data_IF_174603250036
#
_entry.id   IF_174603250036
#
_cell.length_a   1.000
_cell.length_b   1.000
_cell.length_c   1.000
_cell.angle_alpha   90.00
_cell.angle_beta   90.00
_cell.angle_gamma   90.00
#
_symmetry.space_group_name_H-M   'P 1'
#
loop_
_entity.id
_entity.type
_entity.pdbx_description
1 polymer ?
#
# COMPACT_ATOMS: atom_id res chain seq x y z
N UNK A 1 21.02 0.97 6.38
CA UNK A 1 21.06 2.42 5.10
C UNK A 1 19.84 3.04 5.58
N UNK A 2 19.39 3.68 4.05
CA UNK A 2 18.58 4.98 4.01
C UNK A 2 17.47 4.60 3.17
N UNK A 3 16.45 4.43 3.80
CA UNK A 3 15.13 3.57 2.72
C UNK A 3 14.03 4.59 2.06
N UNK A 4 13.65 5.10 0.97
CA UNK A 4 12.97 5.88 0.90
C UNK A 4 11.11 4.80 1.33
N UNK A 5 10.44 5.40 1.15
CA UNK A 5 9.21 4.88 1.49
C UNK A 5 7.85 5.68 0.46
N UNK A 6 7.44 5.36 -0.56
CA UNK A 6 6.42 6.14 -1.42
C UNK A 6 5.23 5.52 -1.49
N UNK A 7 4.25 6.56 -0.82
CA UNK A 7 2.75 5.96 -1.31
C UNK A 7 2.26 7.21 -1.85
N UNK A 8 0.66 7.48 -2.14
CA UNK A 8 -0.11 8.09 -2.60
C UNK A 8 -0.74 9.22 -1.21
N UNK A 9 -0.60 8.82 -0.20
CA UNK A 9 -1.07 9.04 0.51
C UNK A 9 -0.68 8.57 2.51
N UNK A 10 -1.60 8.24 3.33
CA UNK A 10 -1.24 7.69 4.82
C UNK A 10 -0.88 6.09 4.39
N UNK A 11 -1.51 5.42 3.85
CA UNK A 11 -1.31 3.95 3.31
C UNK A 11 -0.13 3.31 3.53
N UNK A 12 0.58 3.80 3.07
CA UNK A 12 2.04 3.34 3.21
C UNK A 12 2.50 2.86 4.32
N UNK A 13 2.16 4.17 5.25
CA UNK A 13 2.25 3.84 6.75
C UNK A 13 2.41 2.52 7.49
N UNK A 14 1.69 2.07 7.14
CA UNK A 14 1.17 0.38 7.28
C UNK A 14 2.31 -0.32 7.24
N UNK A 15 3.51 -0.13 5.72
CA UNK A 15 4.14 -0.80 5.68
C UNK A 15 5.81 -0.29 6.40
N UNK A 16 5.86 0.84 6.76
CA UNK A 16 6.71 1.13 7.90
C UNK A 16 6.38 0.55 9.19
N UNK A 17 5.38 0.76 9.52
CA UNK A 17 4.76 -0.03 10.88
C UNK A 17 5.78 -1.15 10.96
N UNK A 18 4.82 -2.19 9.45
CA UNK A 18 5.39 -3.35 9.72
C UNK A 18 7.21 -3.38 10.21
N UNK A 19 7.89 -2.95 8.83
CA UNK A 19 9.22 -2.69 9.27
C UNK A 19 10.04 -2.84 10.71
N UNK A 20 9.32 -1.36 11.09
CA UNK A 20 9.75 -1.38 12.48
C UNK A 20 9.26 -2.27 13.83
N UNK A 21 7.98 -2.88 13.16
CA UNK A 21 7.44 -4.29 14.21
C UNK A 21 8.64 -5.00 13.76
N UNK A 22 8.93 -5.38 12.92
CA UNK A 22 10.20 -6.59 12.73
C UNK A 22 11.39 -6.36 12.71
N UNK A 23 11.48 -5.18 13.75
CA UNK A 23 13.10 -4.86 14.32
C UNK A 23 14.06 -4.31 12.83
N UNK A 24 12.96 -3.68 11.81
CA UNK A 24 14.54 -3.47 10.56
C UNK A 24 14.64 -1.84 10.80
N UNK A 25 15.09 -1.60 11.71
CA UNK A 25 15.72 -0.13 12.11
C UNK A 25 16.75 0.20 11.16
N UNK A 26 16.68 1.09 10.44
CA UNK A 26 17.42 2.03 9.28
C UNK A 26 16.40 3.64 9.08
N UNK A 27 17.60 4.21 9.11
CA UNK A 27 16.90 5.45 7.85
C UNK A 27 15.83 5.54 7.29
N UNK A 28 14.81 5.43 7.38
CA UNK A 28 13.68 5.79 7.01
C UNK A 28 13.17 7.29 6.08
N UNK A 29 12.77 7.22 5.15
CA UNK A 29 12.10 8.72 4.62
C UNK A 29 11.07 8.35 3.99
N UNK A 30 9.63 8.68 4.84
CA UNK A 30 8.53 8.30 3.72
C UNK A 30 7.79 9.60 3.22
N UNK A 31 7.68 9.58 2.13
CA UNK A 31 6.57 10.55 0.98
C UNK A 31 5.01 9.86 0.78
N UNK A 32 4.13 10.58 1.50
CA UNK A 32 2.68 10.26 1.15
C UNK A 32 2.53 11.07 0.09
N UNK A 33 2.58 11.41 -1.55
CA UNK A 33 1.93 12.33 -2.07
C UNK A 33 0.27 12.91 -1.51
N UNK A 34 0.22 13.11 -0.37
CA UNK A 34 -1.66 13.56 -0.57
C UNK A 34 -2.06 14.68 -1.03
N UNK A 35 -0.94 15.47 -1.90
CA UNK A 35 -1.65 16.82 -3.04
C UNK A 35 -2.18 16.05 -3.95
N UNK A 36 -1.98 15.45 -4.18
CA UNK A 36 -2.48 14.13 -5.83
C UNK A 36 -3.15 12.96 -5.39
N UNK A 37 -3.62 12.98 -4.38
CA UNK A 37 -4.67 11.64 -3.71
C UNK A 37 -6.01 12.14 -4.77
N UNK A 38 -6.66 11.08 -5.35
CA UNK A 38 -6.18 9.47 -5.24
C UNK A 38 -5.84 9.17 -6.27
N UNK A 39 -4.27 8.39 -6.52
CA UNK A 39 -4.00 7.47 -7.44
C UNK A 39 -5.16 6.57 -8.24
N UNK A 40 -5.95 6.45 -7.52
CA UNK A 40 -6.31 5.10 -8.81
C UNK A 40 -7.77 5.72 -9.34
N UNK A 41 -7.73 6.76 -9.68
CA UNK A 41 -8.45 7.76 -10.49
C UNK A 41 -7.74 8.62 -11.32
N UNK A 42 -6.30 8.23 -11.02
CA UNK A 42 -5.52 9.61 -12.16
C UNK A 42 -5.28 8.83 -13.41
N UNK A 43 -4.26 9.50 -14.26
CA UNK A 43 -4.23 8.97 -15.60
C UNK A 43 -2.66 8.33 -14.90
N UNK A 44 -2.56 7.47 -16.46
CA UNK A 44 -0.70 6.63 -16.28
C UNK A 44 0.09 7.54 -16.33
N UNK A 45 0.00 9.17 -17.45
CA UNK A 45 0.95 10.12 -17.45
C UNK A 45 1.34 10.66 -16.33
N UNK A 46 0.18 11.47 -15.59
CA UNK A 46 0.06 11.79 -14.31
C UNK A 46 0.94 10.99 -13.10
N UNK A 47 0.72 9.99 -13.04
CA UNK A 47 1.17 9.00 -11.84
C UNK A 47 2.67 8.56 -12.38
N UNK A 48 3.24 8.74 -13.80
CA UNK A 48 5.10 8.80 -13.93
C UNK A 48 5.19 9.79 -13.59
N UNK A 49 4.61 11.05 -13.93
CA UNK A 49 5.04 12.46 -13.57
C UNK A 49 5.31 12.69 -11.94
N UNK A 50 4.52 12.34 -11.21
CA UNK A 50 4.46 11.84 -10.21
C UNK A 50 5.75 11.43 -9.25
N UNK A 51 5.27 9.91 -9.61
CA UNK A 51 6.66 9.21 -9.43
C UNK A 51 7.86 9.29 -9.73
N UNK A 52 8.56 9.77 -11.13
CA UNK A 52 9.50 10.44 -11.03
C UNK A 52 9.90 11.65 -10.29
N UNK A 53 9.60 12.40 -9.87
CA UNK A 53 9.64 13.51 -9.12
C UNK A 53 10.12 12.96 -8.05
N UNK A 54 8.98 12.34 -7.31
CA UNK A 54 9.36 11.54 -5.56
C UNK A 54 10.90 10.52 -5.66
N UNK A 55 10.50 9.97 -6.68
CA UNK A 55 11.86 8.78 -6.90
C UNK A 55 13.43 9.69 -7.07
N UNK A 56 13.37 10.69 -8.45
CA UNK A 56 14.23 11.37 -7.94
C UNK A 56 14.94 12.39 -6.70
N UNK A 57 13.59 12.66 -6.01
CA UNK A 57 13.99 13.43 -4.45
C UNK A 57 14.56 12.37 -3.40
N UNK A 58 14.45 11.13 -3.50
CA UNK A 58 15.15 10.01 -3.06
C UNK A 58 16.32 9.65 -3.15
N UNK A 59 16.43 9.88 -4.57
CA UNK A 59 18.13 9.98 -5.25
C UNK A 59 18.99 10.80 -4.74
N UNK A 60 18.55 12.40 -4.92
CA UNK A 60 18.90 13.34 -4.12
C UNK A 60 19.12 13.13 -2.47
N UNK A 61 18.11 12.54 -2.21
CA UNK A 61 18.53 11.84 -0.37
C UNK A 61 19.49 11.46 -0.51
N UNK A 62 19.97 10.67 -1.23
CA UNK A 62 21.17 9.56 -1.06
C UNK A 62 20.46 8.25 -0.70
N UNK A 63 19.28 8.09 -0.82
CA UNK A 63 18.37 6.26 -0.43
C UNK A 63 18.84 5.51 -0.82
N UNK A 64 19.63 4.40 -0.38
CA UNK A 64 20.08 2.97 -0.84
C UNK A 64 18.82 2.10 -1.38
N UNK A 65 17.66 2.46 -1.37
CA UNK A 65 16.52 1.50 -1.75
C UNK A 65 15.37 2.48 -1.64
N UNK A 66 14.60 2.11 -2.79
CA UNK A 66 13.14 2.62 -2.35
C UNK A 66 11.78 1.75 -2.39
N UNK A 67 10.99 1.39 -1.19
CA UNK A 67 10.01 0.55 -1.66
C UNK A 67 8.96 1.42 -1.82
N UNK A 68 8.11 1.19 -2.74
CA UNK A 68 7.12 1.77 -3.50
C UNK A 68 5.85 0.91 -2.69
N UNK A 69 5.56 1.50 -1.45
CA UNK A 69 4.28 1.15 -0.92
C UNK A 69 2.77 1.12 -1.62
N UNK A 70 2.44 2.15 -2.85
CA UNK A 70 1.36 2.45 -3.53
C UNK A 70 0.70 1.14 -4.16
N UNK A 71 -0.41 0.29 -4.11
CA UNK A 71 -0.64 -0.71 -4.59
C UNK A 71 -0.72 -0.07 -6.65
N UNK A 72 -1.63 0.53 -6.42
CA UNK A 72 -1.81 1.29 -7.60
C UNK A 72 -0.04 1.84 -8.61
N UNK A 73 0.70 2.35 -7.86
CA UNK A 73 2.33 2.28 -8.96
C UNK A 73 2.62 1.10 -8.88
N UNK A 74 3.07 0.45 -7.96
CA UNK A 74 3.37 -0.84 -7.78
C UNK A 74 2.74 -1.95 -9.54
N UNK A 75 1.33 -1.87 -9.68
CA UNK A 75 0.78 -2.70 -10.32
C UNK A 75 1.03 -1.82 -11.99
N UNK A 76 1.00 -0.74 -12.33
CA UNK A 76 1.11 0.05 -13.27
C UNK A 76 2.30 0.42 -14.01
N UNK A 77 2.93 0.77 -12.66
CA UNK A 77 4.61 1.49 -13.19
C UNK A 77 5.94 0.64 -12.49
N UNK A 78 5.81 -0.10 -11.86
CA UNK A 78 6.81 -0.94 -11.07
C UNK A 78 8.11 -0.90 -12.30
N UNK A 79 7.92 -1.78 -13.55
CA UNK A 79 8.85 -2.00 -14.38
C UNK A 79 9.51 -0.64 -15.06
N UNK A 80 8.24 0.33 -15.18
CA UNK A 80 9.10 1.51 -15.77
C UNK A 80 9.66 2.53 -14.74
N UNK A 81 9.87 2.55 -13.59
CA UNK A 81 10.44 2.56 -12.11
C UNK A 81 11.85 2.14 -12.47
N UNK A 82 11.61 0.75 -12.29
CA UNK A 82 12.87 -0.17 -12.11
C UNK A 82 13.50 0.32 -13.41
N UNK A 83 13.25 0.39 -15.11
CA UNK A 83 14.20 0.77 -15.54
C UNK A 83 14.91 1.98 -15.86
N UNK A 84 13.95 3.11 -15.50
CA UNK A 84 14.31 4.41 -15.96
C UNK A 84 15.35 4.97 -14.65
N UNK A 85 15.18 4.15 -13.19
CA UNK A 85 15.85 4.64 -12.52
C UNK A 85 16.98 4.10 -11.73
N UNK A 86 18.13 4.61 -11.23
CA UNK A 86 19.80 3.98 -11.13
C UNK A 86 19.10 3.64 -9.62
N UNK A 87 18.47 3.48 -9.13
CA UNK A 87 18.00 3.04 -7.78
C UNK A 87 17.52 1.54 -7.59
N UNK A 88 18.03 0.95 -6.55
CA UNK A 88 17.50 -0.38 -6.25
C UNK A 88 15.68 -0.13 -5.75
N UNK A 89 14.76 -0.99 -6.50
CA UNK A 89 13.04 -0.78 -6.48
C UNK A 89 12.81 -2.11 -5.84
N UNK A 90 11.71 -1.77 -4.61
CA UNK A 90 11.08 -3.12 -4.48
C UNK A 90 9.47 -2.56 -4.31
N UNK A 91 8.70 -3.05 -5.34
CA UNK A 91 7.00 -3.34 -5.34
C UNK A 91 6.92 -4.05 -4.15
N UNK A 92 5.40 -3.51 -4.08
CA UNK A 92 4.82 -4.26 -2.92
C UNK A 92 4.26 -5.40 -3.54
N UNK A 93 3.58 -5.56 -4.73
CA UNK A 93 2.75 -6.80 -5.64
C UNK A 93 3.52 -7.94 -5.69
N UNK A 94 4.82 -7.93 -6.53
CA UNK A 94 5.73 -8.78 -6.65
C UNK A 94 5.78 -10.13 -5.63
N UNK A 95 6.40 -9.44 -4.23
CA UNK A 95 6.73 -10.10 -3.16
C UNK A 95 5.88 -10.84 -2.55
N UNK A 96 4.60 -9.88 -2.83
CA UNK A 96 2.73 -10.62 -2.56
C UNK A 96 2.39 -11.87 -3.28
N UNK A 97 2.48 -11.92 -4.38
CA UNK A 97 2.82 -12.87 -5.20
C UNK A 97 3.52 -14.08 -5.40
N UNK A 98 4.73 -13.52 -4.83
CA UNK A 98 6.01 -14.27 -4.78
C UNK A 98 4.97 -15.86 -3.78
N UNK A 99 5.23 -15.22 -2.85
CA UNK A 99 4.45 -15.32 -1.18
C UNK A 99 3.38 -16.26 -1.70
N UNK A 100 2.12 -15.57 -2.01
CA UNK A 100 0.80 -16.36 -2.17
C UNK A 100 1.20 -17.73 -3.24
N UNK A 101 1.73 -17.89 -4.31
CA UNK A 101 2.63 -18.89 -5.02
C UNK A 101 2.37 -19.91 -4.27
N UNK A 102 3.87 -19.59 -3.80
CA UNK A 102 4.52 -20.59 -3.00
C UNK A 102 3.43 -21.13 -1.14
N UNK A 103 2.27 -20.89 -1.77
CA UNK A 103 1.36 -21.80 -0.85
C UNK A 103 0.28 -22.25 -1.59
N UNK A 104 -0.36 -22.81 -0.88
CA UNK A 104 -1.32 -24.27 -1.39
C UNK A 104 -2.81 -23.65 -1.69
N UNK A 105 -2.84 -22.13 -1.90
CA UNK A 105 -3.98 -21.31 -1.97
C UNK A 105 -4.79 -22.43 -3.44
N UNK A 106 -6.16 -22.00 -3.02
CA UNK A 106 -6.93 -22.40 -4.62
C UNK A 106 -7.71 -21.42 -5.16
N UNK A 107 -8.36 -20.59 -4.25
CA UNK A 107 -9.57 -19.47 -4.22
C UNK A 107 -8.99 -18.37 -3.55
N UNK A 108 -8.73 -16.91 -3.91
CA UNK A 108 -8.34 -15.86 -3.51
C UNK A 108 -9.36 -14.85 -4.13
N UNK A 109 -9.52 -13.81 -3.10
CA UNK A 109 -10.00 -12.66 -3.18
C UNK A 109 -8.95 -11.82 -3.14
N UNK A 110 -9.23 -10.54 -4.06
CA UNK A 110 -8.67 -9.78 -4.39
C UNK A 110 -9.66 -8.04 -4.21
N UNK A 111 -9.85 -6.98 -3.16
CA UNK A 111 -10.39 -6.11 -2.83
C UNK A 111 -9.09 -4.78 -3.36
N UNK A 112 -9.03 -3.89 -4.10
CA UNK A 112 -8.16 -3.25 -4.53
C UNK A 112 -8.76 -1.94 -4.83
N UNK A 113 -8.06 -0.64 -5.11
CA UNK A 113 -8.32 0.38 -6.35
C UNK A 113 -8.63 -0.35 -7.76
N UNK A 114 -9.38 0.65 -8.40
CA UNK A 114 -9.62 0.65 -9.86
C UNK A 114 -8.21 -0.05 -10.64
N UNK A 115 -7.68 1.37 -10.47
CA UNK A 115 -6.33 0.93 -11.56
C UNK A 115 -5.61 -0.44 -10.87
N UNK A 116 -5.67 -0.74 -9.54
CA UNK A 116 -5.08 -1.58 -9.49
C UNK A 116 -5.67 -2.91 -9.99
N UNK A 117 -7.24 -3.01 -9.96
CA UNK A 117 -7.81 -4.42 -10.26
C UNK A 117 -7.78 -4.54 -11.99
N UNK A 118 -8.12 -2.89 -12.62
CA UNK A 118 -7.37 -2.76 -14.15
C UNK A 118 -6.28 -3.21 -14.54
N UNK A 119 -5.59 -2.96 -13.93
CA UNK A 119 -4.05 -3.15 -14.22
C UNK A 119 -3.89 -5.15 -14.77
N UNK A 120 -4.24 -5.71 -14.06
CA UNK A 120 -4.75 -7.06 -13.94
C UNK A 120 -3.77 -7.87 -13.39
N UNK A 121 -2.83 -7.18 -13.23
CA UNK A 121 -1.14 -8.08 -12.80
C UNK A 121 -1.17 -8.65 -11.86
N UNK A 122 -1.95 -8.70 -10.37
CA UNK A 122 -2.09 -9.55 -9.12
C UNK A 122 -2.89 -10.94 -9.97
N UNK A 123 -4.13 -10.63 -10.43
CA UNK A 123 -4.86 -11.77 -10.71
C UNK A 123 -4.10 -12.36 -11.94
N UNK A 124 -3.72 -12.18 -13.21
CA UNK A 124 -3.16 -12.67 -13.91
C UNK A 124 -1.70 -13.63 -13.54
N UNK A 125 -1.37 -12.97 -12.80
CA UNK A 125 -0.18 -13.91 -12.29
C UNK A 125 -0.27 -15.01 -11.04
N UNK A 126 -1.55 -14.84 -10.29
CA UNK A 126 -2.05 -15.73 -9.79
C UNK A 126 -2.55 -16.94 -10.83
N UNK A 127 -3.27 -16.03 -11.52
CA UNK A 127 -4.18 -17.01 -12.28
C UNK A 127 -3.51 -18.10 -13.16
N UNK A 128 -1.91 -17.68 -13.65
CA UNK A 128 -0.67 -18.79 -14.53
C UNK A 128 -0.20 -19.48 -13.54
N UNK A 129 -0.65 -19.66 -12.12
CA UNK A 129 -0.47 -20.76 -11.11
C UNK A 129 -1.50 -21.35 -10.58
N UNK A 130 -2.76 -21.32 -11.83
CA UNK A 130 -3.69 -22.28 -11.34
C UNK A 130 -4.66 -21.69 -9.93
N UNK A 131 -4.37 -20.51 -9.20
CA UNK A 131 -5.01 -19.76 -8.58
C UNK A 131 -6.56 -19.26 -9.25
N UNK A 132 -7.47 -19.29 -8.45
CA UNK A 132 -8.89 -19.15 -8.64
C UNK A 132 -8.85 -17.43 -8.40
N UNK A 133 -8.99 -16.30 -9.04
CA UNK A 133 -8.83 -15.15 -8.47
C UNK A 133 -10.37 -14.36 -8.82
N UNK A 134 -11.04 -14.00 -7.52
CA UNK A 134 -12.47 -13.05 -7.50
C UNK A 134 -11.62 -11.72 -7.41
N UNK A 135 -12.01 -10.62 -8.07
CA UNK A 135 -11.61 -9.46 -8.02
C UNK A 135 -12.68 -8.41 -7.61
N UNK A 136 -12.34 -7.54 -6.61
CA UNK A 136 -13.90 -6.48 -6.55
C UNK A 136 -13.08 -5.05 -6.38
N UNK A 137 -13.16 -4.03 -7.54
CA UNK A 137 -12.78 -2.69 -7.13
C UNK A 137 -13.14 -1.56 -5.93
N UNK A 138 -13.11 -1.22 -5.05
CA UNK A 138 -13.14 -0.34 -4.05
C UNK A 138 -12.72 0.87 -3.76
N UNK A 139 -13.39 1.82 -5.11
CA UNK A 139 -12.48 3.12 -5.18
C UNK A 139 -12.83 4.15 -3.93
N UNK A 140 -14.11 3.94 -3.84
CA UNK A 140 -14.44 4.65 -2.60
C UNK A 140 -13.44 4.70 -0.82
N UNK A 141 -13.29 3.41 -0.65
CA UNK A 141 -12.35 3.65 0.62
C UNK A 141 -11.04 3.91 0.91
N UNK A 142 -9.83 4.65 -0.17
CA UNK A 142 -9.07 5.34 0.02
C UNK A 142 -9.66 6.96 0.79
N UNK A 143 -10.70 7.61 0.30
CA UNK A 143 -11.10 8.61 0.57
C UNK A 143 -11.54 8.43 1.96
N UNK A 144 -12.59 7.75 2.43
CA UNK A 144 -13.08 7.55 3.29
C UNK A 144 -12.25 7.06 4.30
N UNK A 145 -10.73 6.62 4.37
CA UNK A 145 -10.10 5.94 5.52
C UNK A 145 -9.50 7.37 5.40
N UNK A 146 -8.86 8.29 4.82
CA UNK A 146 -7.66 9.34 4.52
C UNK A 146 -8.54 10.51 5.34
N UNK A 147 -9.92 10.64 5.43
CA UNK A 147 -10.59 11.49 5.94
C UNK A 147 -11.28 10.94 7.45
N UNK A 148 -10.74 9.57 8.22
CA UNK A 148 -11.42 9.08 9.41
C UNK A 148 -12.39 9.23 9.11
N UNK A 149 -13.35 8.74 8.13
CA UNK A 149 -14.79 8.59 7.91
C UNK A 149 -15.04 6.96 8.45
N UNK A 150 -14.41 6.28 8.76
CA UNK A 150 -14.91 4.47 8.43
C UNK A 150 -16.14 4.25 9.94
N UNK A 151 -15.51 4.91 10.63
CA UNK A 151 -16.67 4.73 11.97
C UNK A 151 -18.16 5.17 11.72
N UNK A 152 -18.78 5.71 10.36
CA UNK A 152 -19.98 6.14 10.17
C UNK A 152 -20.99 4.70 9.76
N UNK A 153 -22.04 4.43 10.42
CA UNK A 153 -22.57 3.55 10.19
C UNK A 153 -23.14 3.55 8.26
N UNK A 154 -22.96 4.61 7.41
CA UNK A 154 -23.61 4.50 6.13
C UNK A 154 -21.85 4.37 5.54
N UNK A 155 -20.83 4.09 5.97
CA UNK A 155 -20.14 4.18 5.37
C UNK A 155 -19.26 2.72 5.64
N UNK A 156 -19.75 2.14 6.70
CA UNK A 156 -19.55 0.57 7.20
C UNK A 156 -20.51 0.35 5.64
N UNK A 157 -22.37 0.46 5.25
CA UNK A 157 -22.44 0.10 4.53
C UNK A 157 -21.49 -0.18 3.32
N UNK A 158 -21.28 0.68 2.86
CA UNK A 158 -20.63 1.24 1.66
C UNK A 158 -19.20 -0.26 1.71
N UNK A 159 -18.66 -0.05 2.79
CA UNK A 159 -17.96 -1.40 3.22
C UNK A 159 -18.15 -2.97 2.87
N UNK A 160 -19.77 -3.03 3.49
CA UNK A 160 -19.98 -4.03 3.09
C UNK A 160 -20.58 -4.45 1.90
N UNK A 161 -20.95 -3.51 0.96
CA UNK A 161 -21.16 -3.75 -0.67
C UNK A 161 -20.14 -4.46 -1.24
N UNK A 162 -18.87 -3.44 -0.79
CA UNK A 162 -17.42 -4.10 -1.43
C UNK A 162 -17.23 -4.93 -1.50
N UNK A 163 -17.79 -5.64 -0.02
CA UNK A 163 -17.19 -7.32 0.60
C UNK A 163 -18.37 -8.25 0.07
N UNK A 164 -19.27 -7.80 -0.57
CA UNK A 164 -20.01 -8.70 -0.73
C UNK A 164 -20.07 -9.76 -1.73
N UNK A 165 -19.13 -9.58 -2.78
CA UNK A 165 -18.74 -10.68 -3.97
C UNK A 165 -17.67 -11.87 -3.13
N UNK A 166 -17.62 -11.46 -2.14
CA UNK A 166 -16.51 -12.81 -1.56
C UNK A 166 -17.26 -13.34 -0.44
N UNK A 167 -18.38 -12.95 0.15
CA UNK A 167 -19.65 -13.78 0.68
C UNK A 167 -19.61 -15.23 0.54
N UNK A 168 -19.94 -15.80 0.79
CA UNK A 168 -19.82 -17.53 0.60
C UNK A 168 -19.09 -18.04 -0.34
N UNK A 169 -17.57 -17.50 -0.91
CA UNK A 169 -16.81 -18.31 -1.76
C UNK A 169 -15.74 -19.10 -1.81
N UNK A 170 -15.95 -19.40 -0.39
CA UNK A 170 -15.07 -20.45 0.18
C UNK A 170 -13.44 -20.02 -0.06
N UNK A 171 -12.84 -18.93 -0.09
CA UNK A 171 -11.96 -18.13 -0.29
C UNK A 171 -10.68 -18.62 0.77
N UNK A 172 -9.72 -19.08 0.20
CA UNK A 172 -9.00 -19.12 1.25
C UNK A 172 -8.25 -18.24 1.39
N UNK A 173 -8.01 -16.25 0.94
CA UNK A 173 -7.53 -15.23 1.55
C UNK A 173 -8.14 -14.46 1.14
N UNK A 174 -8.28 -12.96 1.16
CA UNK A 174 -8.46 -12.06 0.62
C UNK A 174 -7.29 -11.05 1.01
N UNK A 175 -6.65 -10.98 -0.50
CA UNK A 175 -5.59 -9.73 -0.37
C UNK A 175 -6.52 -8.19 -0.28
N UNK A 176 -5.45 -7.72 1.13
CA UNK A 176 -5.87 -6.10 0.87
C UNK A 176 -5.17 -5.60 -0.02
N UNK A 177 -5.39 -4.93 -1.01
CA UNK A 177 -4.67 -4.97 -2.64
C UNK A 177 -4.41 -3.30 -1.89
N UNK A 178 -4.47 -2.87 -1.08
CA UNK A 178 -4.34 -1.41 -1.13
C UNK A 178 -3.77 -0.82 0.04
N UNK A 179 -3.05 -0.08 0.27
CA UNK A 179 -1.85 -0.43 1.54
C UNK A 179 -2.87 0.68 2.42
N UNK A 180 -4.18 1.35 2.32
CA UNK A 180 -5.24 1.67 2.97
C UNK A 180 -5.98 0.92 4.03
N UNK A 181 -6.28 -0.35 2.90
CA UNK A 181 -7.28 -1.08 3.73
C UNK A 181 -6.89 -1.69 4.86
N UNK A 182 -5.52 -2.44 5.24
CA UNK A 182 -4.90 -2.51 6.42
C UNK A 182 -5.00 -1.33 7.85
N UNK A 183 -5.35 -0.43 7.69
CA UNK A 183 -5.96 0.18 8.63
C UNK A 183 -7.58 0.27 9.09
N UNK A 184 -8.72 -0.53 8.03
CA UNK A 184 -9.78 -0.66 8.79
C UNK A 184 -9.62 -1.93 8.48
N UNK A 185 -8.54 -3.16 8.84
CA UNK A 185 -8.37 -4.30 8.88
C UNK A 185 -9.39 -5.01 10.00
N UNK A 186 -10.09 -4.50 10.91
CA UNK A 186 -10.76 -4.10 12.19
C UNK A 186 -12.40 -4.95 11.81
N UNK A 187 -12.50 -3.78 10.77
CA UNK A 187 -13.98 -3.17 10.27
C UNK A 187 -14.22 -4.51 9.14
N UNK A 188 -13.25 -4.84 8.31
CA UNK A 188 -13.19 -5.81 7.65
C UNK A 188 -13.59 -6.72 7.66
N UNK A 189 -12.66 -7.15 9.10
CA UNK A 189 -12.57 -9.05 9.63
C UNK A 189 -13.85 -8.71 10.33
N UNK A 190 -14.56 -7.92 10.77
CA UNK A 190 -16.24 -7.71 11.38
C UNK A 190 -17.10 -8.14 10.29
N UNK A 191 -17.13 -8.15 8.91
CA UNK A 191 -17.78 -8.07 8.01
C UNK A 191 -16.97 -9.50 7.48
N UNK A 192 -16.14 -9.98 7.10
CA UNK A 192 -16.37 -11.07 6.38
C UNK A 192 -14.96 -12.32 6.89
N UNK A 193 -15.92 -13.11 6.90
CA UNK A 193 -14.48 -14.47 8.07
C UNK A 193 -13.28 -15.06 7.43
N UNK A 194 -13.37 -14.50 6.49
CA UNK A 194 -12.24 -14.83 5.08
C UNK A 194 -10.98 -14.69 6.29
N UNK A 195 -9.69 -15.26 5.68
CA UNK A 195 -8.32 -15.07 6.31
C UNK A 195 -7.72 -13.35 5.36
N UNK A 196 -7.53 -12.62 6.30
CA UNK A 196 -6.92 -11.27 5.30
C UNK A 196 -6.11 -11.23 5.13
N UNK A 197 -4.89 -10.74 3.90
CA UNK A 197 -3.53 -10.65 3.83
C UNK A 197 -3.38 -8.80 3.72
N UNK A 198 -2.27 -8.81 4.29
CA UNK A 198 -1.74 -7.75 4.03
C UNK A 198 -0.93 -7.69 3.48
N UNK A 199 -0.26 -6.85 2.33
CA UNK A 199 1.07 -6.77 1.49
C UNK A 199 2.31 -6.29 2.31
N UNK A 200 2.14 -5.87 3.35
CA UNK A 200 3.07 -5.07 4.34
C UNK A 200 4.48 -6.64 4.49
N UNK A 201 3.40 -7.58 4.42
CA UNK A 201 4.29 -8.91 5.52
C UNK A 201 5.09 -9.39 4.71
N UNK A 202 5.29 -9.75 3.59
CA UNK A 202 6.29 -9.78 2.62
C UNK A 202 7.73 -9.19 2.69
N UNK A 203 7.09 -7.68 2.56
CA UNK A 203 8.30 -6.68 2.18
C UNK A 203 9.45 -6.46 3.80
N UNK A 204 8.68 -7.27 4.70
CA UNK A 204 9.48 -6.95 6.30
C UNK A 204 10.72 -8.68 6.08
N UNK A 205 10.65 -8.97 5.17
CA UNK A 205 11.57 -10.22 4.66
C UNK A 205 12.89 -10.14 3.83
N UNK A 206 12.18 -8.94 2.86
CA UNK A 206 13.14 -8.21 1.98
C UNK A 206 13.88 -7.33 2.58
N UNK A 207 13.86 -6.73 3.40
CA UNK A 207 14.82 -5.81 4.10
C UNK A 207 15.55 -6.55 5.09
N UNK A 208 17.00 -6.20 5.35
CA UNK A 208 18.46 -6.51 6.40
C UNK A 208 17.74 -6.06 7.36
N UNK A 209 18.70 -7.06 8.67
CA UNK A 209 18.15 -5.76 10.13
C UNK A 209 18.86 -4.89 10.18
N UNK A 210 18.48 -4.20 11.19
CA UNK A 210 19.60 -2.78 11.11
C UNK A 210 19.28 -2.23 12.54
N UNK A 211 20.56 -1.10 12.87
CA UNK A 211 21.04 -1.15 13.97
C UNK A 211 20.05 0.11 14.87
N UNK A 212 19.97 1.32 13.77
CA UNK A 212 19.26 2.34 13.83
C UNK A 212 18.23 2.62 13.51
N UNK A 213 17.14 3.32 14.12
CA UNK A 213 16.36 3.71 13.39
C UNK A 213 15.88 5.08 13.88
N UNK A 214 15.80 5.70 12.41
CA UNK A 214 15.30 7.45 12.18
C UNK A 214 14.36 7.40 11.67
N UNK A 215 13.50 8.09 11.55
CA UNK A 215 12.18 8.33 10.97
C UNK A 215 11.99 9.69 10.46
N UNK A 216 11.71 10.26 9.13
CA UNK A 216 11.35 11.26 8.44
C UNK A 216 9.93 11.62 7.64
N UNK A 217 9.04 11.57 8.18
CA UNK A 217 7.82 11.84 7.22
C UNK A 217 7.50 13.07 6.59
N UNK A 218 7.57 12.99 5.13
CA UNK A 218 6.71 13.94 4.87
C UNK A 218 5.71 13.54 3.48
N UNK A 219 5.00 14.85 3.69
CA UNK A 219 3.31 14.55 2.99
C UNK A 219 3.75 16.35 1.90
N UNK A 220 3.36 16.06 0.86
CA UNK A 220 3.16 16.95 -0.07
C UNK A 220 1.98 17.83 -0.08
N UNK A 221 0.92 17.64 0.73
CA UNK A 221 0.31 18.19 1.38
C UNK A 221 -0.56 18.14 3.06
N UNK A 222 -0.40 18.85 4.27
CA UNK A 222 -0.79 18.22 5.07
C UNK A 222 -2.27 18.70 5.53
N UNK A 223 -3.09 18.25 6.32
CA UNK A 223 -4.03 18.18 7.28
C UNK A 223 -4.29 17.76 8.40
N UNK A 224 -5.48 18.12 9.19
CA UNK A 224 -5.87 17.33 10.43
C UNK A 224 -6.12 15.76 10.55
N UNK A 225 -6.40 15.53 9.53
CA UNK A 225 -7.08 14.19 8.89
C UNK A 225 -5.49 13.20 8.95
N UNK A 226 -4.93 13.91 8.58
CA UNK A 226 -3.41 12.88 8.11
C UNK A 226 -2.62 13.02 9.39
N UNK A 227 -2.29 14.35 10.14
CA UNK A 227 -1.90 14.23 11.36
C UNK A 227 -2.50 12.64 12.26
N UNK A 228 -3.62 12.89 12.69
CA UNK A 228 -4.79 11.93 12.99
C UNK A 228 -4.28 10.52 13.04
N UNK A 229 -4.14 10.38 11.39
CA UNK A 229 -3.86 8.65 11.10
C UNK A 229 -2.91 8.82 10.76
N UNK A 230 -1.45 9.34 11.49
CA UNK A 230 0.04 9.14 10.99
C UNK A 230 -0.10 8.53 12.55
N UNK A 231 -0.64 9.17 13.94
CA UNK A 231 -0.55 8.84 15.22
C UNK A 231 -1.39 7.72 15.73
N UNK A 232 -2.59 7.37 14.79
CA UNK A 232 -3.33 5.92 14.81
C UNK A 232 -2.60 4.72 14.01
N UNK A 233 -1.88 5.20 13.23
CA UNK A 233 -1.42 4.12 12.23
C UNK A 233 -0.07 3.69 13.50
N UNK A 234 0.58 4.58 13.23
CA UNK A 234 2.07 4.23 14.23
C UNK A 234 2.28 4.75 15.20
N UNK A 235 1.41 4.86 15.88
CA UNK A 235 1.28 4.84 17.72
C UNK A 235 2.21 5.43 18.64
N UNK A 236 2.80 6.08 17.67
CA UNK A 236 3.66 7.18 18.13
C UNK A 236 3.93 8.92 17.25
N UNK A 237 4.48 9.78 18.53
CA UNK A 237 4.31 11.08 17.31
C UNK A 237 6.17 11.03 16.39
N UNK A 238 5.56 11.03 15.70
CA UNK A 238 7.03 11.48 14.71
C UNK A 238 6.79 12.60 14.35
N UNK A 239 7.94 13.57 14.12
CA UNK A 239 8.34 14.94 13.46
C UNK A 239 7.27 14.69 11.86
N UNK A 240 6.82 15.49 11.41
CA UNK A 240 6.23 15.50 10.07
C UNK A 240 6.20 16.83 9.32
N UNK A 241 6.46 16.81 8.00
CA UNK A 241 6.57 18.05 7.84
C UNK A 241 6.02 18.06 6.26
N UNK A 242 5.60 19.34 5.56
CA UNK A 242 5.11 19.60 4.05
C UNK A 242 6.15 19.64 3.15
N UNK A 243 6.22 18.78 2.09
CA UNK A 243 6.90 18.48 1.22
C UNK A 243 7.03 19.19 -0.06
N UNK A 244 7.51 20.45 -0.63
CA UNK A 244 7.22 20.63 -1.84
C UNK A 244 7.84 20.49 -3.12
N UNK A 245 7.37 19.51 -3.68
CA UNK A 245 8.10 18.56 -4.67
C UNK A 245 7.68 19.48 -6.28
#
# INVERSE_FOLDING_TARGET
MKIGIFDSGVGGLTILKELIRKNKYHEYIYIGDTKNLTYGNSTIENLKKYSDTIINYFIKKRCDLVIIACGTISSNLSNYLKEKHKIKIIDIITPTIDYIVNKNYKNIGLIATNMTIQSNKIASSLTKHNINVITNPAPKLVDLIEKNLMNKKENIKILKEYLAPFQNKNLDLLILGCTHYPIIKKQISSLIKTQLYDMAYPISSLIEDGAILKVQLYFTKLNNDILKNVINILNCKYKIEELKL
#
